data_IF_728461433637
#
_entry.id   IF_728461433637
#
_cell.length_a   1.000
_cell.length_b   1.000
_cell.length_c   1.000
_cell.angle_alpha   90.00
_cell.angle_beta   90.00
_cell.angle_gamma   90.00
#
_symmetry.space_group_name_H-M   'P 1'
#
loop_
_entity.id
_entity.type
_entity.pdbx_description
1 polymer ?
#
# COMPACT_ATOMS: atom_id res chain seq x y z
N UNK A 1 16.03 -1.86 6.67
CA UNK A 1 15.04 -1.89 5.00
C UNK A 1 13.95 -0.89 5.66
N UNK A 2 13.01 -0.38 5.08
CA UNK A 2 12.21 1.00 5.21
C UNK A 2 10.94 0.26 5.27
N UNK A 3 9.92 1.06 6.16
CA UNK A 3 8.39 0.87 5.98
C UNK A 3 7.80 1.31 4.99
N UNK A 4 6.96 1.21 4.25
CA UNK A 4 6.00 2.13 3.61
C UNK A 4 4.68 1.95 3.61
N UNK A 5 4.46 2.23 4.73
CA UNK A 5 2.88 2.01 5.23
C UNK A 5 1.76 2.79 4.00
N UNK A 6 1.22 1.99 3.26
CA UNK A 6 0.16 2.68 2.57
C UNK A 6 -1.41 1.96 2.35
N UNK A 7 -1.68 2.33 1.34
CA UNK A 7 -3.07 1.80 0.89
C UNK A 7 -3.51 0.86 -0.07
N UNK A 8 -3.79 -0.09 -0.09
CA UNK A 8 -4.16 -0.89 -1.34
C UNK A 8 -5.51 -0.53 -2.13
N UNK A 9 -6.15 -0.81 -2.94
CA UNK A 9 -7.31 -0.30 -3.84
C UNK A 9 -7.43 -2.36 -4.16
N UNK A 10 -8.87 -2.83 -3.79
CA UNK A 10 -8.73 -4.44 -4.32
C UNK A 10 -9.68 -4.01 -5.31
N UNK A 11 -9.99 -4.79 -6.05
CA UNK A 11 -10.46 -4.98 -7.57
C UNK A 11 -11.77 -6.35 -7.31
N UNK A 12 -12.66 -5.44 -7.70
CA UNK A 12 -14.21 -6.77 -7.30
C UNK A 12 -14.43 -6.92 -7.93
N UNK A 13 -14.57 -5.82 -9.65
CA UNK A 13 -15.15 -6.45 -11.09
C UNK A 13 -14.39 -6.17 -11.85
N UNK A 14 -13.91 -7.31 -13.13
CA UNK A 14 -13.34 -6.96 -14.29
C UNK A 14 -12.96 -5.58 -14.55
N UNK A 15 -12.22 -4.64 -14.45
CA UNK A 15 -12.02 -3.46 -15.14
C UNK A 15 -10.84 -3.22 -16.61
N UNK A 16 -11.48 -2.66 -17.31
CA UNK A 16 -10.80 -2.10 -18.70
C UNK A 16 -11.11 -1.31 -19.35
N UNK A 17 -10.30 -0.10 -19.54
CA UNK A 17 -10.34 1.64 -20.01
C UNK A 17 -11.60 1.99 -19.31
N UNK A 18 -11.49 2.02 -17.79
CA UNK A 18 -12.90 1.92 -16.88
C UNK A 18 -12.25 4.18 -16.74
N UNK A 19 -13.37 4.75 -17.21
CA UNK A 19 -13.45 5.89 -16.76
C UNK A 19 -13.59 6.60 -15.27
N UNK A 20 -12.54 7.76 -14.72
CA UNK A 20 -12.26 7.82 -13.51
C UNK A 20 -13.30 7.72 -12.62
N UNK A 21 -14.25 8.67 -13.13
CA UNK A 21 -15.67 8.93 -12.28
C UNK A 21 -16.46 7.25 -12.51
N UNK A 22 -16.15 6.79 -12.71
CA UNK A 22 -16.82 5.24 -12.54
C UNK A 22 -16.15 4.14 -12.10
N UNK A 23 -14.99 4.40 -11.58
CA UNK A 23 -13.85 3.53 -10.85
C UNK A 23 -14.69 3.02 -9.38
N UNK A 24 -15.36 3.84 -8.87
CA UNK A 24 -15.84 3.20 -7.35
C UNK A 24 -16.47 2.16 -7.65
N UNK A 25 -17.34 1.68 -9.07
CA UNK A 25 -18.34 0.34 -9.49
C UNK A 25 -17.25 -0.61 -9.26
N UNK A 26 -16.09 -0.79 -9.50
CA UNK A 26 -15.21 -2.22 -9.51
C UNK A 26 -14.64 -1.73 -8.92
N UNK A 27 -14.36 -1.45 -7.75
CA UNK A 27 -13.98 -1.92 -6.27
C UNK A 27 -14.39 -2.32 -4.75
N UNK A 28 -13.71 -3.42 -4.92
CA UNK A 28 -14.43 -4.67 -3.77
C UNK A 28 -13.93 -3.60 -2.12
N UNK A 29 -12.91 -2.95 -2.59
CA UNK A 29 -13.03 -2.03 -1.40
C UNK A 29 -11.30 -1.80 -1.00
N UNK A 30 -11.03 -1.48 0.84
CA UNK A 30 -9.75 -1.21 0.49
C UNK A 30 -8.82 -2.08 1.66
N UNK A 31 -7.36 -2.34 1.73
CA UNK A 31 -6.63 -2.99 2.18
C UNK A 31 -5.37 -1.97 2.99
N UNK A 32 -5.13 -1.67 3.92
CA UNK A 32 -3.52 -1.64 4.04
C UNK A 32 -2.92 -2.13 3.46
N UNK A 33 -1.65 -1.48 3.40
CA UNK A 33 -0.60 -2.88 2.76
C UNK A 33 0.56 -2.05 3.27
N UNK A 34 2.06 -2.79 3.30
CA UNK A 34 3.51 -2.03 3.48
C UNK A 34 4.57 -2.56 2.43
N UNK A 35 4.38 -1.31 1.53
CA UNK A 35 5.88 -1.53 0.16
C UNK A 35 6.98 -1.41 0.81
N UNK A 36 7.14 -2.42 1.40
CA UNK A 36 8.84 -2.85 2.31
C UNK A 36 9.93 -2.80 1.39
N UNK A 37 10.71 -1.70 1.30
CA UNK A 37 12.00 -1.15 0.53
C UNK A 37 13.32 -1.24 0.83
N UNK A 38 14.18 -1.79 0.51
CA UNK A 38 15.80 -1.23 0.41
C UNK A 38 15.53 0.60 0.06
N UNK A 39 16.76 1.24 0.72
CA UNK A 39 16.42 2.85 0.19
C UNK A 39 16.18 2.86 -1.45
N UNK A 40 15.69 3.79 -1.78
CA UNK A 40 15.04 4.13 -3.13
C UNK A 40 16.13 4.64 -3.75
N UNK A 41 17.39 4.84 -4.19
CA UNK A 41 18.12 5.65 -4.72
C UNK A 41 18.43 6.23 -6.45
N UNK A 42 17.78 5.53 -6.94
CA UNK A 42 17.44 5.50 -8.52
C UNK A 42 16.08 4.58 -9.01
N UNK A 43 15.26 5.49 -9.63
CA UNK A 43 13.90 5.52 -10.19
C UNK A 43 14.46 5.03 -11.66
N UNK A 44 15.62 4.84 -12.42
CA UNK A 44 15.83 4.74 -13.93
C UNK A 44 15.97 3.45 -14.42
N UNK A 45 16.18 2.50 -13.45
CA UNK A 45 15.43 1.14 -13.63
C UNK A 45 14.90 0.46 -12.41
N UNK A 46 14.14 -0.62 -12.89
CA UNK A 46 13.14 -1.64 -12.06
C UNK A 46 14.31 -1.94 -10.76
N UNK A 47 13.06 -1.52 -9.79
CA UNK A 47 13.90 -1.38 -8.25
C UNK A 47 13.44 -2.89 -7.57
N UNK A 48 13.98 -4.06 -8.60
CA UNK A 48 13.40 -5.44 -8.46
C UNK A 48 14.47 -5.79 -6.87
N UNK A 49 15.23 -5.71 -6.70
CA UNK A 49 16.71 -6.32 -5.36
C UNK A 49 16.14 -5.63 -4.31
N UNK A 50 15.22 -4.37 -4.67
CA UNK A 50 15.01 -3.38 -3.47
C UNK A 50 13.04 -3.66 -3.00
N UNK A 51 12.34 -4.12 -4.11
CA UNK A 51 10.62 -4.29 -3.78
C UNK A 51 10.25 -5.48 -3.67
N UNK A 52 11.12 -6.20 -4.62
CA UNK A 52 11.08 -8.03 -5.06
C UNK A 52 11.09 -9.01 -4.23
N UNK A 53 11.53 -8.91 -3.02
CA UNK A 53 12.16 -9.99 -1.56
C UNK A 53 10.71 -10.46 -0.96
N UNK A 54 10.79 -11.94 -0.95
CA UNK A 54 9.96 -12.99 0.25
C UNK A 54 9.28 -11.57 1.27
N UNK A 55 7.97 -11.65 1.64
CA UNK A 55 7.89 -11.12 2.37
C UNK A 55 7.68 -9.09 2.58
N UNK A 56 8.49 -8.93 1.18
CA UNK A 56 8.10 -7.25 1.16
C UNK A 56 6.81 -6.80 0.85
N UNK A 57 5.92 -7.61 0.56
CA UNK A 57 4.47 -6.61 0.31
C UNK A 57 2.90 -7.41 1.48
N UNK A 58 3.88 -6.93 2.66
CA UNK A 58 2.28 -7.28 3.81
C UNK A 58 1.41 -6.68 3.27
N UNK A 59 -0.10 -7.35 2.95
CA UNK A 59 -1.25 -7.35 2.71
C UNK A 59 -2.27 -7.12 3.93
N UNK A 60 -3.32 -6.42 4.16
CA UNK A 60 -4.41 -6.83 5.04
C UNK A 60 -5.43 -7.06 5.01
N UNK A 61 -6.59 -7.41 5.72
CA UNK A 61 -7.44 -7.58 6.01
C UNK A 61 -8.39 -6.20 4.57
N UNK A 62 -9.30 -6.86 4.07
CA UNK A 62 -10.39 -5.88 2.84
C UNK A 62 -11.20 -4.91 4.22
N UNK A 63 -11.45 -3.69 4.01
CA UNK A 63 -12.16 -3.06 4.79
C UNK A 63 -13.34 -1.96 3.76
N UNK A 64 -14.12 -1.24 4.24
CA UNK A 64 -14.92 -0.48 3.59
C UNK A 64 -14.98 0.92 3.91
N UNK A 65 -14.79 1.80 2.86
CA UNK A 65 -14.33 3.34 3.13
C UNK A 65 -15.62 3.50 2.12
N UNK A 66 -16.25 4.78 2.46
CA UNK A 66 -17.00 6.09 1.75
C UNK A 66 -16.18 6.41 0.36
N UNK A 67 -14.83 6.92 0.72
CA UNK A 67 -13.81 7.45 -0.07
C UNK A 67 -12.36 7.02 0.79
N UNK A 68 -11.27 7.17 0.10
CA UNK A 68 -10.12 7.03 0.39
C UNK A 68 -9.30 8.92 -0.06
N UNK A 69 -9.84 10.23 -0.47
CA UNK A 69 -9.28 11.28 -0.51
C UNK A 69 -8.41 11.82 0.36
N UNK A 70 -8.97 12.26 1.87
CA UNK A 70 -8.29 12.28 2.93
C UNK A 70 -8.05 11.52 3.84
N UNK A 71 -7.23 10.20 3.34
CA UNK A 71 -7.58 8.98 4.74
C UNK A 71 -5.95 9.08 5.36
N UNK A 72 -5.64 9.50 6.73
CA UNK A 72 -4.60 9.73 7.39
C UNK A 72 -3.97 8.23 7.40
N UNK A 73 -2.76 7.58 6.89
CA UNK A 73 -2.17 6.58 7.15
C UNK A 73 -0.84 7.10 8.39
N UNK A 74 -1.22 5.99 9.21
CA UNK A 74 -0.34 6.02 10.29
C UNK A 74 0.72 4.93 10.21
N UNK A 75 1.94 4.74 10.54
CA UNK A 75 2.91 3.66 10.73
C UNK A 75 3.74 3.70 12.24
N UNK A 76 3.18 2.88 13.08
CA UNK A 76 3.66 2.60 14.61
C UNK A 76 4.95 1.30 14.45
N UNK A 77 5.65 1.79 14.94
CA UNK A 77 7.13 1.07 15.41
C UNK A 77 7.04 0.65 17.11
N UNK A 78 7.00 -0.70 17.45
CA UNK A 78 6.87 -0.98 18.89
C UNK A 78 5.42 -0.37 19.29
N UNK A 79 4.62 0.19 18.77
CA UNK A 79 3.83 1.04 19.37
C UNK A 79 3.66 2.15 19.96
N UNK A 80 4.82 2.75 19.21
CA UNK A 80 5.26 4.38 18.96
C UNK A 80 4.97 4.72 17.24
N UNK A 81 3.96 6.19 17.32
CA UNK A 81 3.79 6.82 15.67
C UNK A 81 5.76 6.93 15.55
N UNK A 82 5.58 6.73 14.45
CA UNK A 82 7.29 6.70 13.55
C UNK A 82 7.05 7.68 12.12
N UNK A 83 5.89 7.60 11.89
CA UNK A 83 5.56 8.28 10.44
C UNK A 83 3.93 8.47 10.02
N UNK A 84 3.45 9.43 9.19
CA UNK A 84 1.90 9.63 9.08
C UNK A 84 2.00 10.46 7.92
N UNK A 85 1.02 10.04 7.05
CA UNK A 85 0.97 11.03 5.72
C UNK A 85 -0.43 11.17 4.88
N UNK A 86 -0.89 11.95 4.72
CA UNK A 86 -2.38 11.90 3.86
C UNK A 86 -2.27 11.70 2.27
N UNK A 87 -3.25 10.71 2.29
CA UNK A 87 -3.85 10.41 1.08
C UNK A 87 -4.09 11.65 -0.02
N UNK A 88 -4.32 12.53 0.74
CA UNK A 88 -4.86 13.77 -0.21
C UNK A 88 -3.66 14.67 -0.73
N UNK A 89 -2.10 13.96 -0.33
CA UNK A 89 -0.89 14.31 -1.39
C UNK A 89 -0.56 13.34 -2.40
N UNK A 90 -1.73 12.96 -2.76
CA UNK A 90 -1.61 11.80 -4.09
C UNK A 90 -1.44 12.41 -5.04
N UNK A 91 -0.54 12.83 -6.06
CA UNK A 91 0.00 13.24 -7.13
C UNK A 91 -1.52 12.47 -7.89
N UNK A 92 -2.08 11.28 -8.00
CA UNK A 92 -2.73 10.90 -8.61
C UNK A 92 -3.92 10.29 -7.81
N UNK A 93 -4.90 10.70 -7.69
CA UNK A 93 -6.19 9.78 -6.53
C UNK A 93 -6.48 8.88 -7.11
N UNK A 94 -6.77 8.05 -6.29
CA UNK A 94 -7.56 6.66 -6.60
C UNK A 94 -8.32 6.09 -7.86
N UNK A 95 -9.41 6.92 -7.88
CA UNK A 95 -9.92 6.86 -9.40
C UNK A 95 -9.07 7.02 -10.45
N UNK A 96 -8.17 7.99 -10.50
CA UNK A 96 -7.00 8.60 -11.49
C UNK A 96 -5.93 7.30 -11.67
N UNK A 97 -5.58 6.68 -11.04
CA UNK A 97 -4.54 5.79 -10.81
C UNK A 97 -5.30 4.45 -11.21
N UNK A 98 -6.28 4.25 -10.95
CA UNK A 98 -6.99 2.62 -11.76
C UNK A 98 -7.53 3.38 -13.02
N UNK A 99 -7.84 4.18 -13.24
CA UNK A 99 -8.24 4.85 -15.00
C UNK A 99 -7.20 4.10 -15.65
N UNK A 100 -6.13 4.79 -15.23
CA UNK A 100 -4.54 5.40 -15.95
C UNK A 100 -4.23 3.63 -16.11
N UNK A 101 -4.15 2.78 -15.36
CA UNK A 101 -3.89 1.32 -15.34
C UNK A 101 -4.53 0.72 -16.28
N UNK A 102 -5.76 0.99 -15.95
CA UNK A 102 -7.04 0.12 -17.18
C UNK A 102 -7.10 0.37 -18.00
N UNK A 103 -6.38 1.48 -18.66
CA UNK A 103 -6.51 1.62 -20.14
C UNK A 103 -5.87 0.60 -20.91
N UNK A 104 -4.75 0.45 -20.29
CA UNK A 104 -3.36 -0.77 -20.87
C UNK A 104 -3.68 -2.13 -20.72
N UNK A 105 -3.67 -2.28 -18.82
CA UNK A 105 -3.95 -3.19 -18.58
C UNK A 105 -5.03 -3.91 -18.17
N UNK A 106 -5.67 -4.85 -17.98
CA UNK A 106 -6.78 -5.26 -17.59
C UNK A 106 -6.83 -6.03 -16.64
N UNK A 107 -7.38 -5.35 -15.30
CA UNK A 107 -7.65 -5.82 -13.95
C UNK A 107 -8.89 -6.67 -13.10
N UNK A 108 -8.60 -7.21 -12.72
CA UNK A 108 -9.52 -8.96 -12.43
C UNK A 108 -9.74 -8.71 -10.99
N UNK A 109 -11.11 -8.98 -10.57
CA UNK A 109 -11.09 -9.58 -9.17
C UNK A 109 -10.13 -9.91 -8.24
N UNK A 110 -10.03 -9.63 -7.56
CA UNK A 110 -8.61 -10.03 -5.84
C UNK A 110 -7.41 -9.05 -6.83
N UNK A 111 -7.47 -8.41 -8.05
CA UNK A 111 -6.10 -7.56 -7.90
C UNK A 111 -6.02 -6.49 -7.06
N UNK A 112 -4.68 -6.21 -6.38
CA UNK A 112 -4.71 -5.39 -5.46
C UNK A 112 -3.49 -4.00 -6.23
N UNK A 113 -3.76 -2.90 -6.31
CA UNK A 113 -2.81 -1.54 -6.83
C UNK A 113 -2.86 -0.72 -5.28
N UNK A 114 -1.49 -0.55 -4.92
CA UNK A 114 -0.92 -0.03 -3.99
C UNK A 114 -0.96 1.45 -4.96
N UNK A 115 -1.22 2.56 -4.06
CA UNK A 115 -2.01 3.99 -4.10
C UNK A 115 -0.48 5.22 -4.32
N UNK A 116 0.59 4.39 -3.53
CA UNK A 116 2.02 5.12 -3.03
C UNK A 116 2.38 4.98 -1.61
N UNK A 117 3.66 6.17 -1.80
CA UNK A 117 3.79 6.69 -0.35
C UNK A 117 5.01 7.61 -0.53
N UNK A 118 4.81 8.23 0.79
CA UNK A 118 5.43 9.27 0.77
C UNK A 118 7.03 9.18 0.47
N UNK A 119 7.57 10.21 0.25
CA UNK A 119 9.03 10.55 0.16
C UNK A 119 9.93 9.51 1.43
N UNK A 120 9.64 10.57 2.13
CA UNK A 120 10.29 9.80 3.56
C UNK A 120 9.39 8.87 4.27
N UNK A 121 10.52 7.92 4.91
CA UNK A 121 9.97 6.36 4.80
C UNK A 121 10.59 6.54 6.41
N UNK A 122 10.31 5.27 6.77
CA UNK A 122 10.45 5.32 8.66
C UNK A 122 11.53 3.58 8.67
N UNK A 123 12.92 3.60 8.88
CA UNK A 123 13.49 2.64 9.06
C UNK A 123 13.07 1.22 10.05
N UNK A 124 13.16 0.22 9.73
CA UNK A 124 12.56 -0.74 10.42
C UNK A 124 14.46 -2.16 10.57
N UNK A 125 13.68 -2.57 11.39
CA UNK A 125 15.22 -3.76 11.90
C UNK A 125 14.24 -4.90 12.27
N UNK A 126 14.88 -5.53 12.43
CA UNK A 126 14.98 -7.34 13.04
C UNK A 126 14.47 -7.23 14.92
N UNK A 127 13.45 -7.67 14.86
CA UNK A 127 12.98 -7.83 16.43
C UNK A 127 11.77 -6.41 16.56
N UNK A 128 11.53 -5.62 15.25
CA UNK A 128 10.95 -4.49 15.29
C UNK A 128 9.10 -5.49 15.07
N UNK A 129 8.08 -4.80 15.77
CA UNK A 129 6.88 -4.96 15.57
C UNK A 129 6.40 -3.61 14.72
N UNK A 130 5.77 -3.69 13.19
CA UNK A 130 5.41 -2.66 12.51
C UNK A 130 3.87 -2.86 12.48
N UNK A 131 3.13 -1.71 12.52
CA UNK A 131 1.99 -1.76 12.74
C UNK A 131 1.55 0.01 11.36
N UNK A 132 0.27 -0.60 10.72
CA UNK A 132 -0.36 0.28 9.52
C UNK A 132 -1.66 0.37 10.09
N UNK A 133 -2.04 1.58 10.30
CA UNK A 133 -3.21 2.03 10.48
C UNK A 133 -3.68 3.00 9.80
N UNK A 134 -4.94 3.26 9.05
CA UNK A 134 -5.90 3.97 9.48
C UNK A 134 -7.54 4.10 9.84
N UNK A 135 -7.96 4.96 9.63
CA UNK A 135 -9.26 5.30 10.45
C UNK A 135 -10.36 4.28 9.21
N UNK A 136 -11.11 3.48 9.96
CA UNK A 136 -12.09 2.93 9.50
C UNK A 136 -11.38 1.07 8.45
N UNK A 137 -10.53 1.04 8.83
CA UNK A 137 -10.04 0.39 8.44
C UNK A 137 -9.29 -1.33 9.69
N UNK A 138 -9.34 -2.43 9.35
CA UNK A 138 -8.78 -3.19 9.89
C UNK A 138 -7.16 -2.84 9.90
N UNK A 139 -6.62 -3.05 11.22
CA UNK A 139 -5.06 -2.51 11.18
C UNK A 139 -4.07 -3.73 11.05
N UNK A 140 -3.12 -3.51 9.78
CA UNK A 140 -2.65 -4.15 9.70
C UNK A 140 -0.82 -4.20 10.47
N UNK A 141 -0.58 -5.46 11.52
CA UNK A 141 0.35 -5.56 11.85
C UNK A 141 1.71 -6.84 11.69
N UNK A 142 2.83 -6.65 11.74
CA UNK A 142 3.52 -7.37 11.30
C UNK A 142 5.23 -7.22 11.72
N UNK A 143 5.96 -8.50 12.43
CA UNK A 143 7.23 -8.56 12.85
C UNK A 143 8.13 -8.58 11.65
N UNK A 144 9.13 -7.56 12.07
CA UNK A 144 10.48 -8.32 11.23
C UNK A 144 11.23 -9.46 11.77
N UNK A 145 11.61 -10.46 11.15
CA UNK A 145 12.58 -11.09 11.65
C UNK A 145 13.76 -11.18 10.56
N UNK A 146 14.66 -11.79 11.16
CA UNK A 146 16.11 -12.09 10.34
C UNK A 146 15.41 -13.42 9.39
N UNK A 147 15.79 -13.58 8.33
CA UNK A 147 16.03 -14.59 7.52
C UNK A 147 16.66 -15.26 7.50
N UNK A 148 15.97 -16.93 7.68
CA UNK A 148 16.57 -18.01 8.36
C UNK A 148 16.48 -17.95 9.99
N UNK A 149 15.98 -17.33 10.49
CA UNK A 149 15.83 -17.58 11.81
C UNK A 149 14.53 -18.48 11.43
N UNK A 150 14.69 -19.57 12.58
CA UNK A 150 13.71 -20.94 12.86
C UNK A 150 12.35 -20.16 13.61
N UNK A 151 11.15 -20.41 12.57
CA UNK A 151 9.74 -19.62 13.12
C UNK A 151 9.79 -20.96 14.59
#
# INVERSE_FOLDING_TARGET
MQSGGTLAVIIGDTARKVPAAQVGRYLAGYALANDVSLPESSFYRPAIKAKCRDGFCPLGEIGQLENADRLEIVTEINGVEQDRWSTADLVRSVPELIAAISDFITLQPGDAVLIGTPHQRVEIKPGDEVTVRAAGLPTLTNRVTQAGAAS
#
